data_IF_701966800422
#
_entry.id   IF_701966800422
#
_cell.length_a   1.000
_cell.length_b   1.000
_cell.length_c   1.000
_cell.angle_alpha   90.00
_cell.angle_beta   90.00
_cell.angle_gamma   90.00
#
_symmetry.space_group_name_H-M   'P 1'
#
loop_
_entity.id
_entity.type
_entity.pdbx_description
1 polymer ?
#
# COMPACT_ATOMS: atom_id res chain seq x y z
N UNK A 1 -30.99 40.62 2.16
CA UNK A 1 -29.60 40.40 2.16
C UNK A 1 -29.25 40.33 3.18
N UNK A 2 -29.45 39.24 3.76
CA UNK A 2 -28.44 38.41 5.00
C UNK A 2 -28.46 37.44 5.12
N UNK A 3 -27.18 36.53 4.42
CA UNK A 3 -26.53 35.48 4.26
C UNK A 3 -26.43 35.16 5.62
N UNK A 4 -27.32 33.50 5.39
CA UNK A 4 -27.26 32.91 6.40
C UNK A 4 -26.38 31.76 6.11
N UNK A 5 -25.16 31.34 6.22
CA UNK A 5 -23.96 30.87 5.69
C UNK A 5 -24.30 29.81 7.06
N UNK A 6 -24.83 28.00 6.48
CA UNK A 6 -24.76 27.20 7.46
C UNK A 6 -23.58 26.78 7.57
N UNK A 7 -23.48 26.32 9.14
CA UNK A 7 -21.81 26.06 9.13
C UNK A 7 -21.84 24.97 8.82
N UNK A 8 -20.96 24.46 8.22
CA UNK A 8 -19.84 23.45 7.85
C UNK A 8 -19.77 22.68 9.37
N UNK A 9 -20.30 21.60 9.61
CA UNK A 9 -20.38 20.82 10.64
C UNK A 9 -19.56 19.66 10.66
N UNK A 10 -18.62 20.10 10.57
CA UNK A 10 -17.45 19.11 11.10
C UNK A 10 -17.85 18.31 12.34
N UNK A 11 -17.61 17.03 12.11
CA UNK A 11 -18.31 15.32 12.95
C UNK A 11 -17.38 15.65 13.94
N UNK A 12 -17.31 16.69 14.87
CA UNK A 12 -16.90 17.15 16.60
C UNK A 12 -17.45 16.32 17.47
N UNK A 13 -17.64 14.47 17.17
CA UNK A 13 -17.87 13.92 18.52
C UNK A 13 -16.74 14.14 19.41
N UNK A 14 -16.98 14.80 20.30
CA UNK A 14 -16.39 15.11 21.74
C UNK A 14 -16.08 13.83 22.60
N UNK A 15 -15.56 12.72 21.65
CA UNK A 15 -14.99 11.69 22.41
C UNK A 15 -13.64 11.25 22.71
N UNK A 16 -13.63 11.11 24.11
CA UNK A 16 -12.00 10.58 25.05
C UNK A 16 -11.33 10.65 24.04
N UNK A 17 -11.72 9.47 23.45
CA UNK A 17 -10.58 8.35 22.47
C UNK A 17 -10.30 9.27 21.51
N UNK A 18 -11.54 9.76 20.62
CA UNK A 18 -11.13 10.58 19.36
C UNK A 18 -9.93 11.79 20.04
N UNK A 19 -10.71 12.63 20.54
CA UNK A 19 -9.15 13.51 21.03
C UNK A 19 -8.06 12.78 21.64
N UNK A 20 -7.43 11.57 22.57
CA UNK A 20 -6.13 10.78 22.33
C UNK A 20 -5.89 10.63 21.21
N UNK A 21 -6.44 10.27 19.87
CA UNK A 21 -5.32 9.85 18.64
C UNK A 21 -5.83 11.19 17.72
N UNK A 22 -6.43 12.24 18.20
CA UNK A 22 -6.35 13.73 17.31
C UNK A 22 -5.15 14.09 18.40
N UNK A 23 -4.38 13.89 19.53
CA UNK A 23 -3.49 14.47 20.27
C UNK A 23 -2.29 13.91 19.42
N UNK A 24 -2.38 11.95 19.49
CA UNK A 24 -1.22 11.60 18.87
C UNK A 24 -0.92 11.74 17.20
N UNK A 25 -2.06 12.10 16.90
CA UNK A 25 -1.94 12.82 15.33
C UNK A 25 -0.80 14.10 15.07
N UNK A 26 -1.28 14.72 16.17
CA UNK A 26 -0.53 16.28 16.20
C UNK A 26 0.83 15.68 16.96
N UNK A 27 1.13 15.17 17.32
CA UNK A 27 2.29 14.55 18.33
C UNK A 27 3.43 13.65 17.09
N UNK A 28 2.76 13.31 16.08
CA UNK A 28 3.19 12.75 14.36
C UNK A 28 3.77 13.88 14.04
N UNK A 29 2.65 14.80 13.27
CA UNK A 29 3.24 16.39 12.97
C UNK A 29 4.29 17.09 13.50
N UNK A 30 4.10 17.08 14.96
CA UNK A 30 5.34 17.78 15.17
C UNK A 30 6.51 16.65 15.26
N UNK A 31 6.61 15.14 14.91
CA UNK A 31 8.06 14.55 14.68
C UNK A 31 8.37 15.22 13.57
N UNK A 32 7.68 15.12 12.33
CA UNK A 32 8.24 15.30 11.42
C UNK A 32 8.77 16.77 11.26
N UNK A 33 8.02 17.95 11.97
CA UNK A 33 8.56 18.87 12.01
C UNK A 33 9.70 19.17 12.98
N UNK A 34 9.86 18.29 13.93
CA UNK A 34 11.67 18.21 14.31
C UNK A 34 12.51 17.15 13.44
N UNK A 35 12.11 16.40 13.00
CA UNK A 35 13.15 15.82 12.44
C UNK A 35 13.65 16.66 11.11
N UNK A 36 12.59 17.37 10.42
CA UNK A 36 13.21 18.40 9.44
C UNK A 36 14.32 19.56 10.03
N UNK A 37 14.19 19.81 11.57
CA UNK A 37 14.94 21.01 11.95
C UNK A 37 16.11 20.03 12.37
N UNK A 38 16.54 19.16 12.88
CA UNK A 38 17.43 18.24 13.03
C UNK A 38 18.62 18.05 12.09
N UNK A 39 17.67 17.96 10.85
CA UNK A 39 18.34 17.39 9.93
C UNK A 39 18.05 18.04 8.50
N UNK A 40 18.73 18.43 7.65
CA UNK A 40 18.63 18.78 5.95
C UNK A 40 18.52 17.43 5.10
N UNK A 41 18.77 16.53 5.65
CA UNK A 41 19.12 15.18 4.83
C UNK A 41 17.84 14.67 4.59
N UNK A 42 17.28 14.28 3.53
CA UNK A 42 15.85 13.68 2.89
C UNK A 42 15.97 12.42 3.67
N UNK A 43 16.79 11.79 3.42
CA UNK A 43 16.60 10.49 4.16
C UNK A 43 16.33 9.98 5.72
N UNK A 44 17.31 10.99 6.41
CA UNK A 44 16.67 10.91 7.80
C UNK A 44 15.60 11.21 8.35
N UNK A 45 14.90 12.62 7.75
CA UNK A 45 13.88 12.83 7.86
C UNK A 45 12.73 11.90 7.70
N UNK A 46 13.03 11.40 6.29
CA UNK A 46 12.24 9.88 5.94
C UNK A 46 11.81 8.91 7.03
N UNK A 47 13.18 8.91 7.18
CA UNK A 47 13.65 7.61 8.54
C UNK A 47 12.88 7.90 10.10
N UNK A 48 12.75 9.29 10.23
CA UNK A 48 12.29 9.82 11.31
C UNK A 48 10.40 9.36 11.19
N UNK A 49 10.13 10.06 10.58
CA UNK A 49 8.64 10.01 10.23
C UNK A 49 8.11 8.57 10.10
N UNK A 50 9.26 7.39 9.53
CA UNK A 50 8.44 5.72 9.08
C UNK A 50 8.30 5.27 10.63
N UNK A 51 9.54 5.95 11.40
CA UNK A 51 9.35 5.35 12.86
C UNK A 51 8.39 5.71 13.46
N UNK A 52 8.43 7.37 13.56
CA UNK A 52 7.42 7.70 14.56
C UNK A 52 5.77 7.00 14.39
N UNK A 53 5.59 6.86 13.07
CA UNK A 53 4.26 6.25 12.14
C UNK A 53 4.32 4.83 13.19
N UNK A 54 5.28 4.06 13.05
CA UNK A 54 5.47 2.81 13.33
C UNK A 54 5.01 2.40 14.88
N UNK A 55 6.07 3.50 15.76
CA UNK A 55 5.62 3.67 17.32
C UNK A 55 4.18 3.58 17.62
N UNK A 56 3.61 5.21 16.94
CA UNK A 56 2.40 5.05 17.06
C UNK A 56 1.66 3.55 16.96
N UNK A 57 1.62 3.25 15.70
CA UNK A 57 0.89 1.93 15.31
C UNK A 57 1.33 0.47 16.60
N UNK A 58 2.63 0.39 16.98
CA UNK A 58 2.61 -0.37 18.00
C UNK A 58 1.79 -0.47 19.62
N UNK A 59 1.88 1.41 20.09
CA UNK A 59 0.84 1.90 20.92
C UNK A 59 -0.76 1.71 20.80
N UNK A 60 -0.84 1.66 19.64
CA UNK A 60 -2.66 1.67 19.81
C UNK A 60 -3.24 0.04 19.25
N UNK A 61 -2.27 -0.54 18.20
CA UNK A 61 -3.02 -2.04 18.07
C UNK A 61 -2.97 -3.13 19.00
N UNK A 62 -3.85 -3.73 19.03
CA UNK A 62 -4.01 -4.83 19.75
C UNK A 62 -2.40 -5.51 19.65
N UNK A 63 -2.17 -6.11 21.44
CA UNK A 63 -0.83 -6.16 21.75
C UNK A 63 -0.78 -7.90 21.16
N UNK A 64 -1.15 -8.42 20.17
CA UNK A 64 -0.14 -9.59 19.65
C UNK A 64 -0.18 -9.15 18.22
N UNK A 65 -0.43 -8.05 17.70
CA UNK A 65 0.50 -7.41 16.37
C UNK A 65 1.54 -6.99 16.73
N UNK A 66 3.18 -7.23 15.86
CA UNK A 66 3.89 -6.49 16.04
C UNK A 66 3.88 -5.53 14.79
N UNK A 67 4.58 -4.93 15.03
CA UNK A 67 5.37 -3.26 13.71
C UNK A 67 6.75 -3.38 13.21
N UNK A 68 6.38 -3.22 12.23
CA UNK A 68 8.35 -3.00 11.80
C UNK A 68 8.53 -3.02 10.21
N UNK A 69 9.64 -2.85 9.17
CA UNK A 69 9.69 -2.58 8.19
C UNK A 69 10.74 -3.53 7.40
N UNK A 70 10.58 -3.83 6.26
CA UNK A 70 11.49 -4.53 5.28
C UNK A 70 10.31 -5.18 4.30
N UNK A 71 10.98 -6.23 3.87
CA UNK A 71 10.43 -7.46 2.48
C UNK A 71 9.69 -8.81 3.26
N UNK A 72 8.36 -8.51 2.32
CA UNK A 72 7.40 -8.85 2.61
C UNK A 72 7.91 -10.32 1.40
N UNK A 73 7.82 -12.02 1.51
CA UNK A 73 7.62 -12.52 0.74
C UNK A 73 6.41 -13.73 0.94
N UNK A 74 6.11 -14.18 -0.24
CA UNK A 74 4.91 -15.63 -0.51
C UNK A 74 5.58 -16.41 -0.78
N UNK A 75 4.56 -17.85 -0.02
CA UNK A 75 5.29 -18.95 0.07
C UNK A 75 5.63 -19.71 -1.35
N UNK A 76 5.42 -18.66 -2.36
CA UNK A 76 6.18 -19.15 -3.73
C UNK A 76 7.15 -18.41 -4.40
N UNK A 77 7.68 -17.74 -3.51
CA UNK A 77 8.54 -17.40 -3.76
C UNK A 77 8.54 -15.58 -4.03
N UNK A 78 8.41 -15.31 -4.40
CA UNK A 78 7.83 -13.57 -4.60
C UNK A 78 8.01 -12.83 -3.69
N UNK A 79 8.81 -11.38 -3.99
CA UNK A 79 8.85 -10.40 -2.52
C UNK A 79 8.63 -9.25 -2.88
N UNK A 80 7.50 -8.45 -2.14
CA UNK A 80 7.27 -7.08 -2.30
C UNK A 80 8.70 -6.29 -2.22
N UNK A 81 8.45 -5.01 -2.68
CA UNK A 81 9.61 -4.23 -3.02
C UNK A 81 9.70 -3.79 -1.30
N UNK A 82 10.84 -3.06 -0.40
CA UNK A 82 10.97 -2.25 0.23
C UNK A 82 10.02 -1.70 0.84
N UNK A 83 9.24 -2.02 2.35
CA UNK A 83 7.79 -1.53 2.83
C UNK A 83 8.45 -0.81 4.38
N UNK A 84 7.63 0.66 4.34
CA UNK A 84 7.97 1.05 5.54
C UNK A 84 7.35 0.65 6.74
N UNK A 85 6.51 0.53 6.64
CA UNK A 85 5.15 -0.32 7.71
C UNK A 85 4.81 -2.21 7.17
N UNK A 86 5.08 -2.92 8.44
CA UNK A 86 4.83 -4.47 8.02
C UNK A 86 4.33 -4.49 9.56
N UNK A 87 3.10 -4.79 9.45
CA UNK A 87 1.99 -5.16 10.87
C UNK A 87 2.19 -6.58 10.39
N UNK A 88 2.28 -7.36 11.29
CA UNK A 88 2.56 -8.79 11.76
C UNK A 88 1.45 -9.19 12.71
N UNK A 89 0.83 -10.09 12.52
CA UNK A 89 -0.14 -11.37 13.56
C UNK A 89 1.01 -12.62 14.79
N UNK A 90 0.27 -12.74 15.39
CA UNK A 90 0.61 -13.69 16.16
C UNK A 90 1.26 -14.78 15.89
N UNK A 91 0.96 -15.49 14.74
CA UNK A 91 0.99 -16.27 13.83
C UNK A 91 2.82 -16.65 13.29
N UNK A 92 2.79 -14.87 13.05
CA UNK A 92 4.28 -14.54 12.44
C UNK A 92 5.41 -15.33 13.10
N UNK A 93 6.32 -16.15 11.95
CA UNK A 93 7.20 -17.03 12.92
C UNK A 93 8.58 -16.20 13.01
N UNK A 94 8.61 -15.07 12.53
CA UNK A 94 9.88 -14.47 12.44
C UNK A 94 9.90 -13.13 13.64
N UNK A 95 10.79 -12.79 14.31
CA UNK A 95 11.46 -11.91 15.07
C UNK A 95 12.30 -10.83 14.61
N UNK A 96 12.22 -9.47 14.25
CA UNK A 96 13.56 -8.59 13.80
C UNK A 96 13.54 -7.17 15.04
N UNK A 97 14.78 -7.43 15.22
CA UNK A 97 14.68 -6.06 15.96
C UNK A 97 14.74 -4.78 15.96
N UNK A 98 13.97 -3.86 16.51
CA UNK A 98 13.91 -2.75 16.26
C UNK A 98 14.91 -1.92 15.90
N UNK A 99 14.08 -1.02 14.53
CA UNK A 99 14.93 -0.06 13.66
C UNK A 99 15.78 -1.42 12.64
N UNK A 100 15.75 -2.88 12.22
CA UNK A 100 16.21 -2.96 11.48
C UNK A 100 15.35 -3.58 10.37
N UNK A 101 15.38 -3.83 9.20
CA UNK A 101 14.95 -4.10 7.69
C UNK A 101 14.63 -5.74 8.17
N UNK A 102 14.00 -6.12 8.13
CA UNK A 102 13.26 -7.57 8.65
C UNK A 102 12.78 -8.52 6.97
N UNK A 103 12.98 -9.63 7.05
CA UNK A 103 12.37 -10.66 6.17
C UNK A 103 10.96 -11.25 6.35
N UNK A 104 9.67 -10.84 6.06
CA UNK A 104 8.41 -11.31 6.22
C UNK A 104 7.75 -11.68 5.69
N UNK A 105 7.21 -13.12 6.04
CA UNK A 105 5.94 -14.05 5.86
C UNK A 105 4.32 -13.84 5.17
N UNK A 106 3.78 -13.28 4.40
CA UNK A 106 3.02 -12.74 3.66
C UNK A 106 1.73 -13.61 4.61
N UNK A 107 1.89 -14.88 4.97
CA UNK A 107 1.44 -15.53 6.20
C UNK A 107 0.85 -15.10 7.04
N UNK A 108 2.12 -14.42 8.04
CA UNK A 108 2.04 -13.89 9.02
C UNK A 108 1.45 -12.26 9.10
N UNK A 109 1.41 -11.70 7.84
CA UNK A 109 1.28 -10.33 7.73
C UNK A 109 -0.18 -9.86 7.76
N UNK A 110 -0.59 -8.64 9.05
CA UNK A 110 -1.97 -8.33 8.94
C UNK A 110 -2.12 -7.30 7.98
N UNK A 111 -1.09 -6.52 7.95
CA UNK A 111 -1.29 -5.09 6.71
C UNK A 111 -0.12 -4.84 6.66
N UNK A 112 0.20 -4.04 5.48
CA UNK A 112 1.45 -3.49 4.89
C UNK A 112 1.14 -1.93 4.43
N UNK A 113 2.58 -1.10 4.81
CA UNK A 113 2.12 0.36 3.80
C UNK A 113 3.24 1.32 3.85
N UNK A 114 2.87 2.47 3.41
CA UNK A 114 4.25 3.73 3.05
C UNK A 114 4.00 4.78 3.90
N UNK A 115 4.83 5.57 4.23
CA UNK A 115 4.73 6.42 5.45
C UNK A 115 6.18 7.93 4.55
N UNK A 116 4.71 8.47 3.93
CA UNK A 116 5.17 10.13 3.03
C UNK A 116 5.79 11.11 3.72
N UNK A 117 6.52 11.91 4.08
CA UNK A 117 6.73 12.94 4.22
C UNK A 117 5.85 14.15 3.72
N UNK A 118 5.80 13.63 2.92
CA UNK A 118 4.91 14.84 1.50
C UNK A 118 4.45 14.01 0.54
N UNK A 119 3.03 13.71 0.11
CA UNK A 119 2.48 13.10 -1.04
C UNK A 119 2.54 13.87 -2.10
N UNK A 120 3.36 14.02 -2.97
CA UNK A 120 2.99 14.81 -4.46
C UNK A 120 2.88 13.53 -5.65
N UNK A 121 2.93 14.08 -6.67
CA UNK A 121 2.31 12.96 -7.59
C UNK A 121 3.41 11.90 -7.72
N UNK A 122 4.56 12.02 -7.74
CA UNK A 122 5.58 11.01 -7.78
C UNK A 122 5.62 9.98 -6.70
N UNK A 123 5.17 10.47 -5.38
CA UNK A 123 5.48 9.71 -4.40
C UNK A 123 4.05 9.13 -4.54
N UNK A 124 2.66 9.69 -4.90
CA UNK A 124 1.77 8.86 -4.97
C UNK A 124 1.34 7.37 -5.87
N UNK A 125 2.36 8.02 -6.85
CA UNK A 125 2.47 6.80 -8.11
C UNK A 125 3.61 5.52 -7.86
N UNK A 126 4.50 5.84 -6.59
CA UNK A 126 5.82 4.86 -6.01
C UNK A 126 4.61 4.04 -5.10
N UNK A 127 3.93 4.79 -4.36
CA UNK A 127 3.13 4.33 -3.62
C UNK A 127 2.03 3.16 -3.79
N UNK A 128 1.32 3.48 -5.28
CA UNK A 128 0.95 2.60 -6.10
C UNK A 128 1.54 1.46 -6.58
N UNK A 129 2.76 2.08 -7.13
CA UNK A 129 3.46 0.74 -7.70
C UNK A 129 4.00 -0.45 -6.70
N UNK A 130 4.70 0.50 -5.49
CA UNK A 130 5.11 -0.62 -4.17
C UNK A 130 3.36 -1.20 -3.96
N UNK A 131 2.38 -0.78 -3.67
CA UNK A 131 1.29 -1.58 -2.87
C UNK A 131 0.93 -2.52 -4.14
N UNK A 132 0.88 -2.11 -5.59
CA UNK A 132 0.72 -3.25 -6.56
C UNK A 132 1.80 -4.71 -6.45
N UNK A 133 2.83 -4.18 -5.85
CA UNK A 133 3.83 -5.66 -5.75
C UNK A 133 3.57 -6.03 -4.86
N UNK A 134 3.31 -5.43 -3.81
CA UNK A 134 2.68 -5.93 -2.20
C UNK A 134 1.17 -6.96 -2.21
N UNK A 135 0.38 -6.71 -3.57
CA UNK A 135 -0.78 -7.50 -4.04
C UNK A 135 -0.57 -8.14 -4.62
N UNK A 136 0.33 -8.77 -5.42
CA UNK A 136 0.81 -9.98 -6.49
C UNK A 136 0.96 -11.08 -5.25
N UNK A 137 1.62 -11.12 -3.73
CA UNK A 137 2.17 -12.23 -3.37
C UNK A 137 0.78 -12.79 -2.43
N UNK A 138 1.02 -13.66 -1.78
CA UNK A 138 -0.65 -14.99 -1.72
C UNK A 138 -0.40 -15.53 -0.77
N UNK A 139 -1.31 -15.78 0.22
CA UNK A 139 -0.79 -16.54 1.80
C UNK A 139 -1.36 -17.73 1.27
N UNK A 140 -0.96 -19.03 1.88
CA UNK A 140 -1.19 -20.04 1.66
C UNK A 140 -2.59 -20.62 2.35
N UNK A 141 -3.39 -21.42 1.45
CA UNK A 141 -4.61 -21.61 1.81
C UNK A 141 -4.83 -22.95 2.29
N UNK A 142 -5.11 -23.10 3.87
CA UNK A 142 -5.62 -24.83 3.77
C UNK A 142 -7.21 -25.18 4.15
N UNK A 143 -7.56 -25.83 3.79
CA UNK A 143 -9.02 -26.52 4.27
C UNK A 143 -9.20 -25.96 5.66
N UNK A 144 -8.48 -25.67 6.50
CA UNK A 144 -8.45 -26.05 7.78
C UNK A 144 -8.55 -24.78 8.67
N UNK A 145 -8.04 -23.69 7.57
CA UNK A 145 -8.33 -22.30 7.87
C UNK A 145 -9.73 -21.86 8.24
N UNK A 146 -9.79 -20.95 8.77
CA UNK A 146 -11.10 -20.37 9.57
C UNK A 146 -10.65 -19.09 9.07
N UNK A 147 -11.15 -17.84 8.31
CA UNK A 147 -11.17 -16.61 8.54
C UNK A 147 -12.55 -15.81 9.14
N UNK A 148 -11.91 -15.48 10.29
CA UNK A 148 -13.09 -14.93 11.22
C UNK A 148 -13.40 -13.36 10.51
N UNK A 149 -15.00 -13.41 10.69
CA UNK A 149 -15.27 -12.08 9.65
C UNK A 149 -16.78 -11.41 10.36
N UNK A 150 -17.24 -10.38 10.22
CA UNK A 150 -17.86 -9.82 11.12
C UNK A 150 -19.28 -10.36 10.01
N UNK A 151 -19.27 -10.44 8.93
CA UNK A 151 -20.76 -11.42 8.27
C UNK A 151 -19.49 -12.66 7.76
N UNK A 152 -20.01 -13.63 7.38
CA UNK A 152 -20.08 -15.10 6.61
C UNK A 152 -20.07 -14.51 4.85
N UNK A 153 -19.28 -13.86 4.78
CA UNK A 153 -19.08 -13.56 2.48
C UNK A 153 -18.14 -13.82 2.50
N UNK A 154 -18.36 -14.77 1.17
CA UNK A 154 -17.15 -15.03 0.40
C UNK A 154 -16.12 -13.68 -0.07
N UNK A 155 -16.17 -12.83 -0.04
CA UNK A 155 -15.52 -11.63 -0.32
C UNK A 155 -14.51 -11.49 1.15
N UNK A 156 -15.27 -11.16 2.39
CA UNK A 156 -14.87 -11.07 3.45
C UNK A 156 -13.61 -12.25 4.04
N UNK A 157 -13.49 -13.50 3.39
CA UNK A 157 -12.71 -14.59 3.31
C UNK A 157 -11.80 -14.14 2.33
N UNK A 158 -12.06 -13.47 1.39
CA UNK A 158 -11.14 -12.67 0.36
C UNK A 158 -10.13 -11.69 1.18
N UNK A 159 -10.12 -10.85 1.78
CA UNK A 159 -9.28 -9.49 2.51
C UNK A 159 -8.47 -10.29 3.57
N UNK A 160 -9.09 -11.82 4.16
CA UNK A 160 -8.60 -12.41 4.69
C UNK A 160 -7.06 -12.96 4.32
N UNK A 161 -7.26 -13.38 3.14
CA UNK A 161 -5.95 -14.02 2.18
C UNK A 161 -5.14 -13.14 1.01
N UNK A 162 -5.60 -11.44 1.48
CA UNK A 162 -4.71 -10.78 0.36
C UNK A 162 -4.84 -9.27 1.31
N UNK A 163 -3.31 -9.05 2.54
CA UNK A 163 -3.27 -8.30 3.25
C UNK A 163 -3.65 -7.22 2.90
N UNK A 164 -4.38 -5.57 3.68
CA UNK A 164 -4.92 -4.57 2.99
C UNK A 164 -3.11 -4.02 2.88
N UNK A 165 -2.68 -3.02 1.89
CA UNK A 165 -1.97 -1.96 2.04
C UNK A 165 -2.38 -0.29 1.69
N UNK A 166 -1.72 0.07 2.57
CA UNK A 166 -1.79 1.45 3.07
C UNK A 166 -0.46 2.69 2.76
N UNK A 167 -1.11 3.75 2.81
CA UNK A 167 -0.25 5.15 3.03
C UNK A 167 -0.46 5.95 4.28
N UNK A 168 0.53 6.43 4.49
CA UNK A 168 0.32 7.42 5.78
C UNK A 168 1.09 8.65 5.58
N UNK A 169 0.44 9.68 4.93
CA UNK A 169 1.25 10.92 4.26
C UNK A 169 1.02 12.50 5.37
N UNK A 170 2.22 13.09 6.25
CA UNK A 170 2.15 14.30 6.81
C UNK A 170 1.79 15.33 6.31
N UNK A 171 2.02 15.28 4.73
CA UNK A 171 1.46 16.50 3.76
C UNK A 171 1.24 15.99 2.96
N UNK A 172 0.44 16.84 2.10
CA UNK A 172 -0.13 16.44 0.52
C UNK A 172 0.76 17.66 -0.11
N UNK A 173 1.26 17.51 -1.52
CA UNK A 173 1.34 18.59 -2.25
C UNK A 173 0.17 18.09 -4.06
N UNK A 174 -0.85 17.44 -3.94
CA UNK A 174 -1.33 16.75 -4.42
C UNK A 174 -3.16 17.30 -4.62
N UNK A 175 -3.35 18.24 -5.09
CA UNK A 175 -4.98 18.03 -5.20
C UNK A 175 -6.15 16.85 -5.04
N UNK A 176 -6.87 16.84 -3.89
CA UNK A 176 -7.59 15.89 -3.38
C UNK A 176 -8.54 15.15 -4.88
N UNK A 177 -8.81 16.06 -5.45
CA UNK A 177 -9.37 15.42 -7.25
C UNK A 177 -8.58 14.58 -7.91
N UNK A 178 -7.21 15.01 -7.55
CA UNK A 178 -6.17 14.55 -8.67
C UNK A 178 -6.10 13.45 -8.17
N UNK A 179 -5.74 13.23 -6.64
CA UNK A 179 -5.28 12.12 -6.10
C UNK A 179 -6.74 10.81 -5.96
N UNK A 180 -8.13 11.03 -5.97
CA UNK A 180 -8.98 10.10 -6.88
C UNK A 180 -8.70 10.04 -7.80
N UNK A 181 -9.04 10.94 -8.89
CA UNK A 181 -8.69 9.99 -10.14
C UNK A 181 -7.71 9.44 -10.54
N UNK A 182 -6.41 9.53 -9.82
CA UNK A 182 -5.52 8.31 -10.20
C UNK A 182 -5.59 7.18 -9.44
N UNK A 183 -6.72 7.14 -8.56
CA UNK A 183 -6.56 6.23 -7.59
C UNK A 183 -7.81 4.93 -8.64
N UNK A 184 -8.42 5.82 -9.06
CA UNK A 184 -9.94 5.26 -10.09
C UNK A 184 -9.18 4.52 -11.26
N UNK A 185 -8.03 5.54 -11.70
CA UNK A 185 -7.34 5.16 -12.92
C UNK A 185 -6.34 3.81 -12.63
N UNK A 186 -6.09 3.53 -11.40
CA UNK A 186 -4.83 2.32 -11.21
C UNK A 186 -6.13 1.63 -11.10
N UNK A 187 -4.92 0.38 -11.88
CA UNK A 187 -5.70 -0.79 -12.43
C UNK A 187 -6.47 -1.94 -10.68
N UNK A 188 -6.72 -2.77 -10.94
CA UNK A 188 -7.05 -3.63 -9.78
C UNK A 188 -6.15 -4.68 -10.30
N UNK A 189 -5.36 -5.42 -9.61
CA UNK A 189 -4.69 -6.21 -9.06
C UNK A 189 -5.10 -7.41 -8.82
N UNK A 190 -5.24 -8.15 -9.67
CA UNK A 190 -5.73 -9.98 -10.11
C UNK A 190 -4.56 -10.88 -9.66
N UNK A 191 -4.99 -11.86 -9.15
CA UNK A 191 -4.16 -13.12 -8.83
C UNK A 191 -2.69 -13.16 -10.12
N UNK A 192 -1.64 -13.39 -9.30
CA UNK A 192 -0.55 -14.06 -10.47
C UNK A 192 -0.95 -15.06 -11.08
N UNK A 193 -0.86 -15.71 -12.44
CA UNK A 193 -1.42 -17.04 -12.77
C UNK A 193 -0.32 -17.99 -12.43
N UNK A 194 -0.46 -19.36 -11.83
CA UNK A 194 -0.41 -20.25 -11.06
C UNK A 194 -0.49 -19.79 -9.34
N UNK A 195 -1.07 -18.69 -9.13
CA UNK A 195 -0.88 -18.78 -7.78
C UNK A 195 -2.15 -18.84 -7.47
N UNK A 196 -3.34 -18.66 -7.78
CA UNK A 196 -4.65 -18.71 -7.54
C UNK A 196 -5.22 -20.53 -8.72
N UNK A 197 -6.31 -20.64 -7.74
CA UNK A 197 -7.01 -22.00 -8.25
C UNK A 197 -8.56 -21.34 -8.42
N UNK A 198 -9.00 -20.27 -8.85
CA UNK A 198 -9.98 -19.59 -9.25
C UNK A 198 -10.84 -19.30 -8.01
N UNK A 199 -11.99 -20.12 -7.72
CA UNK A 199 -13.40 -19.72 -6.45
C UNK A 199 -12.62 -20.39 -5.35
N UNK A 200 -12.06 -21.47 -5.57
CA UNK A 200 -11.27 -22.41 -4.12
C UNK A 200 -10.62 -21.36 -3.43
N UNK A 201 -9.82 -20.41 -3.95
CA UNK A 201 -8.45 -19.95 -3.15
C UNK A 201 -8.89 -18.89 -2.23
N UNK A 202 -10.46 -18.50 -2.31
CA UNK A 202 -10.65 -17.25 -1.90
C UNK A 202 -10.56 -16.42 -1.96
N UNK A 203 -9.61 -15.81 -3.17
CA UNK A 203 -8.57 -15.02 -2.99
C UNK A 203 -8.24 -14.22 -4.65
N UNK A 204 -8.90 -14.95 -5.18
CA UNK A 204 -9.37 -14.85 -6.54
C UNK A 204 -10.19 -13.47 -7.50
N UNK A 205 -10.64 -12.62 -6.42
CA UNK A 205 -10.84 -11.38 -6.80
C UNK A 205 -9.82 -10.54 -7.05
N UNK A 206 -9.47 -9.57 -8.38
CA UNK A 206 -8.88 -8.14 -8.12
C UNK A 206 -8.49 -7.41 -7.01
N UNK A 207 -7.57 -6.46 -6.63
CA UNK A 207 -7.51 -6.12 -5.30
C UNK A 207 -7.40 -4.92 -5.87
N UNK A 208 -7.27 -3.79 -5.05
CA UNK A 208 -6.84 -1.97 -5.26
C UNK A 208 -5.40 -2.30 -4.95
N UNK A 209 -4.74 -1.63 -5.21
CA UNK A 209 -3.17 -1.05 -4.98
C UNK A 209 -3.11 -1.26 -3.71
N UNK A 210 -3.90 -0.13 -3.59
CA UNK A 210 -3.87 0.88 -2.22
C UNK A 210 -5.28 0.72 -1.30
N UNK A 211 -5.05 0.47 0.12
CA UNK A 211 -7.07 0.38 0.06
C UNK A 211 -7.40 1.55 1.31
N UNK A 212 -6.04 1.92 1.46
CA UNK A 212 -6.49 3.21 2.50
C UNK A 212 -5.41 4.61 2.25
N UNK A 213 -5.65 5.69 2.11
CA UNK A 213 -4.90 7.09 2.29
C UNK A 213 -4.93 7.98 3.19
N UNK A 214 -3.76 8.05 4.46
CA UNK A 214 -4.22 9.13 5.30
C UNK A 214 -3.58 10.14 5.23
N UNK A 215 -4.04 11.32 5.24
CA UNK A 215 -3.56 12.63 5.10
C UNK A 215 -3.63 13.39 6.60
N UNK A 216 -2.34 13.34 7.40
CA UNK A 216 -2.24 14.00 8.91
C UNK A 216 -3.07 15.45 8.52
N UNK A 217 -4.55 15.14 9.28
CA UNK A 217 -4.92 16.87 9.28
C UNK A 217 -5.69 17.52 8.02
N UNK A 218 -6.04 16.48 7.24
CA UNK A 218 -6.46 16.22 6.24
C UNK A 218 -7.67 15.75 5.69
N UNK A 219 -7.55 14.24 6.21
CA UNK A 219 -8.56 13.51 5.30
C UNK A 219 -8.12 12.14 5.34
N UNK A 220 -8.86 10.92 4.75
CA UNK A 220 -8.74 10.01 4.29
C UNK A 220 -9.47 9.60 2.98
N UNK A 221 -8.64 8.58 2.03
CA UNK A 221 -9.04 8.17 0.94
C UNK A 221 -9.23 6.64 1.84
N UNK A 222 -10.43 5.96 1.27
CA UNK A 222 -10.80 4.36 1.89
C UNK A 222 -11.83 3.81 0.21
N UNK A 223 -10.57 2.73 0.27
CA UNK A 223 -10.97 1.92 -0.81
C UNK A 223 -12.58 0.81 -0.49
N UNK A 224 -13.77 1.50 -0.86
CA UNK A 224 -15.02 0.90 -0.32
C UNK A 224 -14.97 -0.62 -0.65
N UNK A 225 -14.91 -1.66 -0.60
CA UNK A 225 -15.02 -3.07 -1.24
C UNK A 225 -16.67 -3.12 -1.72
N UNK A 226 -17.22 -3.83 -2.30
CA UNK A 226 -19.13 -4.38 -2.88
C UNK A 226 -19.28 -4.73 -1.37
N UNK A 227 -20.32 -5.01 -1.25
CA UNK A 227 -21.15 -5.47 0.18
C UNK A 227 -20.45 -4.83 1.65
N UNK A 228 -19.60 -3.58 1.44
CA UNK A 228 -19.42 -2.58 2.72
C UNK A 228 -18.72 -4.56 3.66
N UNK A 229 -18.15 -5.13 3.68
CA UNK A 229 -17.61 -5.99 4.84
C UNK A 229 -17.20 -5.26 5.93
N UNK A 230 -16.63 -4.32 5.37
CA UNK A 230 -15.90 -3.57 6.78
C UNK A 230 -17.70 -2.32 7.65
N UNK A 231 -18.56 -2.95 6.73
CA UNK A 231 -20.23 -1.74 7.72
C UNK A 231 -19.76 -0.33 7.73
N UNK A 232 -18.86 0.15 7.17
CA UNK A 232 -18.74 1.60 7.36
C UNK A 232 -19.72 2.04 6.08
N UNK A 233 -20.51 2.94 6.89
CA UNK A 233 -21.73 3.88 6.20
C UNK A 233 -21.35 5.09 5.39
N UNK A 234 -21.30 5.33 4.69
CA UNK A 234 -21.10 6.47 3.96
C UNK A 234 -22.48 7.24 3.52
N UNK A 235 -22.21 8.75 4.27
CA UNK A 235 -22.99 9.62 3.83
C UNK A 235 -22.44 10.15 2.80
N UNK A 236 -23.14 10.08 1.19
CA UNK A 236 -23.17 11.41 0.54
C UNK A 236 -23.45 12.38 0.13
N UNK A 237 -23.45 13.46 0.90
CA UNK A 237 -24.35 15.17 0.78
C UNK A 237 -24.23 15.40 -0.37
N UNK A 238 -25.83 15.67 -0.91
CA UNK A 238 -25.73 16.36 -2.46
C UNK A 238 -25.68 17.57 -2.10
N UNK A 239 -25.98 18.27 -3.34
CA UNK A 239 -25.58 19.88 -3.49
C UNK A 239 -26.92 20.28 -2.43
N UNK A 240 -28.03 20.24 -2.66
CA UNK A 240 -29.33 20.26 -2.20
C UNK A 240 -28.97 20.40 -0.64
N UNK A 241 -27.94 19.71 0.17
CA UNK A 241 -27.80 19.44 1.31
C UNK A 241 -28.13 18.12 2.13
N UNK A 242 -28.97 17.32 1.41
CA UNK A 242 -29.83 16.05 1.73
C UNK A 242 -28.50 15.40 1.56
N UNK A 243 -28.61 14.37 2.67
CA UNK A 243 -27.93 12.64 3.22
C UNK A 243 -28.61 11.98 2.56
N UNK A 244 -27.57 11.16 1.36
CA UNK A 244 -28.24 10.01 1.28
C UNK A 244 -27.30 8.51 1.91
N UNK A 245 -27.49 8.11 2.19
CA UNK A 245 -26.61 6.60 2.65
C UNK A 245 -26.63 5.48 1.81
N UNK A 246 -25.71 5.59 1.34
CA UNK A 246 -25.66 4.31 -0.06
C UNK A 246 -24.89 3.20 0.72
N UNK A 247 -25.35 2.12 1.14
CA UNK A 247 -24.70 0.77 1.56
C UNK A 247 -24.12 -0.12 0.21
N UNK A 248 -24.95 0.35 -1.19
CA UNK A 248 -23.69 -0.83 -2.19
C UNK A 248 -22.76 -0.28 -2.71
N UNK A 249 -22.41 1.33 -2.48
CA UNK A 249 -21.26 1.70 -2.92
C UNK A 249 -20.23 1.19 -2.52
N UNK A 250 -19.18 1.15 -4.17
CA UNK A 250 -17.70 0.46 -3.92
C UNK A 250 -17.20 1.22 -4.83
N UNK A 251 -16.00 1.81 -4.37
CA UNK A 251 -15.18 2.65 -4.73
C UNK A 251 -14.11 3.41 -3.86
N UNK A 252 -13.04 4.07 -4.91
CA UNK A 252 -12.66 5.32 -3.65
C UNK A 252 -14.01 6.35 -3.31
N UNK A 253 -13.57 6.14 -2.09
CA UNK A 253 -14.36 7.23 -1.08
C UNK A 253 -13.19 8.39 -0.53
N UNK A 254 -13.59 9.86 -0.23
CA UNK A 254 -12.65 10.58 0.16
C UNK A 254 -13.45 10.84 1.77
N UNK A 255 -12.87 10.99 2.95
CA UNK A 255 -13.63 11.59 3.95
C UNK A 255 -12.40 13.18 4.72
N UNK A 256 -13.14 14.16 4.67
CA UNK A 256 -12.10 15.12 4.81
C UNK A 256 -13.09 14.88 6.44
N UNK A 257 -11.39 15.50 7.39
CA UNK A 257 -11.81 14.88 8.22
C UNK A 257 -10.25 15.84 9.22
N UNK A 258 -10.42 16.64 10.81
CA UNK A 258 -9.64 16.87 11.38
C UNK A 258 -8.85 15.89 12.63
N UNK A 259 -9.47 14.55 11.90
CA UNK A 259 -8.34 13.48 12.78
C UNK A 259 -8.68 11.81 11.68
N UNK A 260 -7.78 12.41 10.76
CA UNK A 260 -7.34 11.03 9.93
C UNK A 260 -7.11 9.77 10.33
N UNK A 261 -6.06 9.95 11.41
CA UNK A 261 -5.83 9.05 12.21
C UNK A 261 -6.71 8.13 12.42
N UNK A 262 -7.40 8.72 13.21
CA UNK A 262 -8.61 8.10 14.25
C UNK A 262 -9.43 7.02 12.80
N UNK A 263 -9.55 7.68 11.54
CA UNK A 263 -10.56 7.00 10.87
C UNK A 263 -9.81 5.52 10.29
N UNK A 264 -8.20 6.05 9.91
CA UNK A 264 -7.42 5.14 9.96
C UNK A 264 -7.06 3.91 10.80
N UNK A 265 -6.97 4.02 11.80
CA UNK A 265 -7.21 2.70 13.56
C UNK A 265 -8.79 2.48 13.30
N UNK A 266 -9.60 2.99 13.14
CA UNK A 266 -11.09 2.77 12.47
C UNK A 266 -10.70 1.35 11.48
N UNK A 267 -10.55 1.68 10.69
CA UNK A 267 -10.07 1.12 9.32
C UNK A 267 -9.30 -0.12 9.47
N UNK A 268 -7.61 0.01 9.88
CA UNK A 268 -7.22 -0.99 9.85
C UNK A 268 -7.56 -2.00 11.64
N UNK A 269 -8.42 -1.74 12.04
CA UNK A 269 -8.89 -2.86 13.17
C UNK A 269 -10.20 -3.42 12.30
N UNK A 270 -10.98 -3.26 11.57
CA UNK A 270 -11.92 -3.75 10.67
C UNK A 270 -11.09 -4.44 9.61
N UNK A 271 -10.14 -4.05 8.96
CA UNK A 271 -9.45 -4.69 7.97
C UNK A 271 -8.74 -5.58 7.62
N UNK A 272 -8.03 -5.49 8.86
CA UNK A 272 -6.79 -6.97 9.33
C UNK A 272 -7.48 -7.76 9.50
N UNK A 273 -6.67 -8.90 8.88
CA UNK A 273 -7.55 -10.41 8.79
C UNK A 273 -7.20 -11.39 10.31
N UNK A 274 -8.55 -11.69 10.80
CA UNK A 274 -8.34 -12.70 11.44
C UNK A 274 -8.15 -14.33 11.27
N UNK A 275 -7.06 -14.70 10.92
CA UNK A 275 -7.57 -16.00 10.31
C UNK A 275 -7.10 -17.18 11.54
N UNK A 276 -7.98 -17.88 12.07
CA UNK A 276 -7.28 -19.82 12.52
C UNK A 276 -6.98 -20.47 11.45
N UNK A 277 -5.57 -20.53 11.91
CA UNK A 277 -4.98 -21.82 10.87
C UNK A 277 -5.04 -22.85 11.14
N UNK A 278 -5.19 -24.07 10.45
CA UNK A 278 -5.07 -25.49 11.04
C UNK A 278 -3.61 -25.71 10.87
N UNK A 279 -3.20 -25.60 9.88
CA UNK A 279 -1.52 -25.48 9.90
C UNK A 279 -0.21 -24.21 9.85
N UNK A 280 0.89 -24.84 9.86
CA UNK A 280 1.92 -23.69 10.23
C UNK A 280 1.73 -23.08 9.19
N UNK A 281 2.15 -21.26 9.74
CA UNK A 281 2.25 -20.11 8.29
C UNK A 281 4.16 -20.63 8.12
N UNK A 282 4.20 -20.75 8.65
CA UNK A 282 5.90 -20.94 8.29
C UNK A 282 6.24 -22.29 7.46
N UNK A 283 5.61 -23.52 7.68
CA UNK A 283 6.03 -24.48 6.92
C UNK A 283 5.92 -24.69 5.34
N UNK A 284 5.16 -23.97 4.90
CA UNK A 284 5.25 -23.37 3.48
C UNK A 284 6.48 -23.15 3.09
N UNK A 285 7.11 -21.89 3.53
CA UNK A 285 8.71 -21.52 3.52
C UNK A 285 9.44 -22.46 3.24
N UNK A 286 9.51 -23.52 4.18
CA UNK A 286 10.79 -24.35 4.49
C UNK A 286 10.27 -25.80 3.55
N UNK A 287 9.29 -26.16 3.83
CA UNK A 287 9.24 -27.26 2.52
C UNK A 287 7.78 -26.75 1.60
N UNK A 288 8.03 -26.40 0.58
CA UNK A 288 7.01 -25.38 -0.35
C UNK A 288 6.04 -27.10 -0.97
N UNK A 289 4.79 -26.59 -0.83
CA UNK A 289 3.85 -27.82 -1.68
C UNK A 289 4.37 -27.77 -2.90
N UNK A 290 3.58 -28.89 -3.24
CA UNK A 290 3.67 -28.93 -4.95
C UNK A 290 3.46 -28.38 -5.63
N UNK A 291 2.27 -27.64 -5.32
CA UNK A 291 1.50 -26.12 -6.21
C UNK A 291 2.87 -25.21 -6.42
N UNK A 292 3.23 -24.59 -5.03
CA UNK A 292 4.42 -23.77 -5.02
C UNK A 292 5.55 -24.10 -5.75
N UNK A 293 6.28 -25.15 -5.48
CA UNK A 293 7.09 -25.40 -6.43
C UNK A 293 6.96 -25.64 -7.88
N UNK A 294 5.82 -26.35 -8.20
CA UNK A 294 5.56 -25.82 -9.75
C UNK A 294 5.38 -24.26 -10.43
N UNK A 295 5.55 -23.47 -9.56
CA UNK A 295 5.41 -21.89 -9.75
C UNK A 295 5.97 -21.64 -9.72
N UNK A 296 7.34 -21.99 -8.94
CA UNK A 296 8.65 -21.34 -8.69
C UNK A 296 9.37 -22.19 -9.98
N UNK A 297 9.43 -23.31 -10.21
CA UNK A 297 10.31 -23.90 -11.39
C UNK A 297 9.42 -23.24 -12.87
N UNK A 298 8.25 -23.13 -13.02
CA UNK A 298 7.64 -22.42 -14.08
C UNK A 298 8.18 -20.94 -14.17
N UNK A 299 8.97 -20.09 -12.60
CA UNK A 299 9.57 -18.70 -13.01
C UNK A 299 10.83 -18.77 -13.34
N UNK A 300 11.58 -19.80 -13.11
CA UNK A 300 12.67 -20.16 -13.81
C UNK A 300 13.10 -20.33 -15.14
N UNK A 301 12.21 -21.03 -15.43
CA UNK A 301 11.98 -21.42 -17.12
C UNK A 301 11.54 -20.38 -17.98
N UNK A 302 10.79 -19.67 -17.03
CA UNK A 302 10.24 -17.90 -18.40
C UNK A 302 11.71 -17.44 -18.07
N UNK A 303 12.77 -16.93 -17.31
CA UNK A 303 14.00 -16.58 -17.21
C UNK A 303 14.52 -17.13 -17.76
N UNK A 304 15.13 -17.99 -17.80
CA UNK A 304 15.89 -18.63 -18.69
C UNK A 304 15.31 -18.68 -20.22
N UNK A 305 14.10 -18.68 -20.34
CA UNK A 305 14.01 -18.21 -21.72
C UNK A 305 13.89 -16.79 -21.83
N UNK A 306 13.61 -16.11 -21.09
CA UNK A 306 14.15 -14.60 -21.44
C UNK A 306 15.56 -14.03 -21.67
N UNK A 307 16.11 -14.58 -21.18
CA UNK A 307 17.29 -14.74 -21.27
C UNK A 307 18.59 -15.12 -22.63
N UNK A 308 17.80 -16.26 -23.30
CA UNK A 308 18.08 -16.83 -24.56
C UNK A 308 17.73 -15.66 -25.59
N UNK A 309 16.48 -15.26 -25.37
CA UNK A 309 16.00 -14.12 -26.07
C UNK A 309 16.49 -12.73 -26.04
N UNK A 310 17.11 -12.03 -25.33
CA UNK A 310 18.04 -11.02 -25.30
C UNK A 310 19.32 -11.30 -26.01
N UNK A 311 20.22 -12.94 -25.42
CA UNK A 311 21.26 -13.27 -26.14
C UNK A 311 20.93 -13.07 -27.89
N UNK A 312 19.96 -13.86 -28.44
CA UNK A 312 19.48 -14.06 -29.81
C UNK A 312 18.76 -12.90 -30.17
N UNK A 313 18.67 -11.52 -30.02
CA UNK A 313 18.63 -10.56 -30.24
C UNK A 313 19.83 -9.83 -31.13
N UNK A 314 19.20 -9.28 -32.66
CA UNK A 314 20.69 -8.68 -33.61
C UNK A 314 21.13 -7.60 -32.90
N UNK A 315 22.88 -7.99 -32.65
CA UNK A 315 23.60 -7.29 -32.10
C UNK A 315 23.30 -5.40 -32.96
N UNK A 316 23.02 -4.66 -32.28
CA UNK A 316 23.25 -3.07 -33.12
C UNK A 316 24.39 -3.29 -34.38
N UNK A 317 23.44 -2.81 -35.52
CA UNK A 317 24.74 -2.92 -36.38
C UNK A 317 26.16 -1.74 -36.14
N UNK A 318 26.95 -1.64 -36.20
CA UNK A 318 28.45 -0.74 -35.62
C UNK A 318 27.64 0.66 -36.56
N UNK A 319 28.01 1.30 -35.69
CA UNK A 319 27.97 2.97 -36.12
C UNK A 319 29.48 2.78 -37.28
N UNK A 320 28.99 3.52 -38.64
CA UNK A 320 29.53 3.50 -39.57
C UNK A 320 29.61 5.28 -39.26
N UNK A 321 31.22 5.45 -38.65
CA UNK A 321 31.68 6.97 -38.36
C UNK A 321 31.23 7.40 -39.69
N UNK A 322 30.34 8.69 -39.95
CA UNK A 322 30.03 9.39 -41.35
C UNK A 322 31.46 10.52 -41.79
N UNK A 323 31.53 10.14 -43.39
CA UNK A 323 32.99 10.71 -43.55
C UNK A 323 32.84 12.40 -43.42
N UNK A 324 33.92 12.81 -42.82
CA UNK A 324 33.78 14.21 -42.26
C UNK A 324 33.89 15.41 -44.27
N UNK A 325 32.71 16.14 -43.51
CA UNK A 325 32.08 17.51 -44.28
C UNK A 325 33.47 18.22 -44.91
N UNK A 326 33.05 18.07 -46.39
CA UNK A 326 34.56 19.16 -47.06
C UNK A 326 34.88 20.20 -46.55
N UNK A 327 36.15 20.59 -45.67
CA UNK A 327 36.00 22.10 -45.08
C UNK A 327 36.36 22.81 -46.37
N UNK A 328 35.60 23.74 -46.60
CA UNK A 328 35.77 25.28 -47.41
C UNK A 328 37.06 26.30 -46.98
N UNK A 329 37.76 26.22 -47.91
CA UNK A 329 38.90 27.06 -47.67
C UNK A 329 38.68 27.98 -48.05
N UNK A 330 38.10 29.46 -47.21
CA UNK A 330 38.71 30.55 -47.65
C UNK A 330 40.08 31.11 -47.50
N UNK A 331 40.43 31.65 -49.22
CA UNK A 331 41.98 32.22 -49.28
C UNK A 331 41.85 33.48 -49.11
N UNK A 332 42.54 34.18 -48.25
CA UNK A 332 42.81 35.61 -47.93
C UNK A 332 44.07 35.72 -48.23
N UNK A 333 43.81 36.06 -50.10
CA UNK A 333 45.32 36.20 -50.62
C UNK A 333 45.34 37.50 -50.62
N UNK A 334 46.38 38.52 -49.92
CA UNK A 334 47.44 39.99 -50.03
C UNK A 334 48.57 39.94 -49.86
N UNK A 335 49.57 40.41 -50.58
CA UNK A 335 49.58 41.50 -50.93
C UNK A 335 50.11 42.44 -52.54
N UNK A 336 49.41 42.96 -52.92
CA UNK A 336 50.93 44.26 -53.37
C UNK A 336 49.64 45.37 -54.04
#
# INVERSE_FOLDING_TARGET
>A
MTDNEAPARCFSIALRFHKILSTVEQELQNALAKARLESDHCTTIGDGAEEAVRNTLRSYLPSGYSVGKGIVYDAFGDGSRQTDVVITNPDHPLSFPDGKSGTYVVDGVAAAGEVKSCLDVTALSDSIKKGTAFKQLRMTVNESDHVMTTKEQAYMQQIGMVPPYFVVAFDNKVATDTIGERLREADLISPPVGKSMGEHDWAHTPQPPLDAICVLGKGVWLYLRPDNPMGFQIGLQKEDGSKTVKNDYAGWAYLETDAPLVITMIWLHAAMPRIFRGKSAFSPYLVPPIRHAKYMDAQVEALDTADEAEQDAPTPAPYQEGDPAPVEYTDESSPR
#
